data_IF_734578751319
#
_entry.id   IF_734578751319
#
_cell.length_a   1.000
_cell.length_b   1.000
_cell.length_c   1.000
_cell.angle_alpha   90.00
_cell.angle_beta   90.00
_cell.angle_gamma   90.00
#
_symmetry.space_group_name_H-M   'P 1'
#
loop_
_entity.id
_entity.type
_entity.pdbx_description
1 polymer ?
#
# COMPACT_ATOMS: atom_id res chain seq x y z
N UNK A 1 -31.72 23.11 50.89
CA UNK A 1 -30.69 24.31 50.35
C UNK A 1 -31.13 24.55 49.11
N UNK A 2 -31.58 25.72 48.52
CA UNK A 2 -31.70 26.41 47.53
C UNK A 2 -30.62 26.03 46.43
N UNK A 3 -31.09 26.62 45.14
CA UNK A 3 -32.24 27.28 44.24
C UNK A 3 -32.39 27.41 42.67
N UNK A 4 -32.93 26.92 42.18
CA UNK A 4 -33.42 27.72 41.09
C UNK A 4 -32.07 27.69 39.63
N UNK A 5 -32.80 27.34 38.71
CA UNK A 5 -34.37 26.77 37.93
C UNK A 5 -33.39 27.43 36.39
N UNK A 6 -34.39 26.88 35.31
CA UNK A 6 -34.06 27.06 33.48
C UNK A 6 -34.92 28.33 33.21
N UNK A 7 -34.89 28.39 32.00
CA UNK A 7 -35.91 28.82 31.31
C UNK A 7 -35.45 30.02 30.46
N UNK A 8 -35.38 30.44 29.29
CA UNK A 8 -36.10 29.45 27.65
C UNK A 8 -35.49 30.88 26.97
N UNK A 9 -35.06 30.53 25.71
CA UNK A 9 -35.63 30.59 24.41
C UNK A 9 -35.15 32.14 23.16
N UNK A 10 -35.05 31.84 21.88
CA UNK A 10 -35.37 32.56 20.92
C UNK A 10 -33.95 33.64 20.18
N UNK A 11 -33.86 33.11 19.14
CA UNK A 11 -33.75 33.56 17.70
C UNK A 11 -33.40 34.75 17.35
N UNK A 12 -32.40 34.61 15.95
CA UNK A 12 -32.27 35.08 14.49
C UNK A 12 -31.91 36.61 14.83
N UNK A 13 -30.93 37.17 14.24
CA UNK A 13 -31.02 38.28 13.13
C UNK A 13 -29.29 38.88 12.58
N UNK A 14 -29.45 39.07 11.69
CA UNK A 14 -28.40 39.64 10.59
C UNK A 14 -27.95 41.34 11.04
N UNK A 15 -26.65 41.91 11.16
CA UNK A 15 -26.67 43.02 10.76
C UNK A 15 -25.25 43.83 10.56
N UNK A 16 -24.96 44.15 8.92
CA UNK A 16 -23.93 45.19 9.21
C UNK A 16 -23.75 46.21 10.00
N UNK A 17 -22.92 46.77 10.06
CA UNK A 17 -22.69 48.05 10.02
C UNK A 17 -20.94 48.81 9.85
N UNK A 18 -20.51 49.36 9.24
CA UNK A 18 -19.31 50.47 8.99
C UNK A 18 -19.28 51.57 9.77
N UNK A 19 -18.64 51.65 10.18
CA UNK A 19 -18.44 53.39 10.50
C UNK A 19 -17.35 54.04 10.49
N UNK A 20 -16.70 54.89 9.29
CA UNK A 20 -16.10 55.58 9.01
C UNK A 20 -15.64 57.04 10.54
N UNK A 21 -14.77 57.61 10.78
CA UNK A 21 -14.35 58.29 11.52
C UNK A 21 -13.24 59.37 11.35
N UNK A 22 -13.28 60.91 11.04
CA UNK A 22 -12.68 61.68 10.51
C UNK A 22 -11.87 62.03 10.68
N UNK A 23 -10.34 62.66 10.45
CA UNK A 23 -8.98 63.77 10.84
C UNK A 23 -9.45 64.91 11.93
N UNK A 24 -8.70 65.20 12.85
CA UNK A 24 -7.93 66.32 13.33
C UNK A 24 -6.80 66.56 13.63
N UNK A 25 -6.55 67.43 13.06
CA UNK A 25 -4.88 67.80 13.00
C UNK A 25 -4.26 68.18 14.49
N UNK A 26 -2.79 67.69 14.32
CA UNK A 26 -2.06 68.08 15.54
C UNK A 26 -0.65 68.93 14.90
N UNK A 27 -0.21 69.46 15.62
CA UNK A 27 0.90 70.84 15.04
C UNK A 27 2.40 70.02 15.33
N UNK A 28 3.16 70.32 14.31
CA UNK A 28 4.63 69.75 13.98
C UNK A 28 5.04 69.89 15.10
N UNK A 29 6.11 68.53 15.61
CA UNK A 29 7.32 68.45 16.32
C UNK A 29 8.93 68.86 16.02
N UNK A 30 9.68 69.78 16.84
CA UNK A 30 10.69 69.95 16.23
C UNK A 30 11.77 68.84 15.45
N UNK A 31 12.43 68.57 14.86
CA UNK A 31 13.48 67.49 14.46
C UNK A 31 14.57 67.61 15.63
N UNK A 32 14.64 66.60 16.28
CA UNK A 32 15.99 66.02 16.95
C UNK A 32 16.82 66.23 15.74
N UNK A 33 18.27 66.17 16.19
CA UNK A 33 19.43 66.06 15.36
C UNK A 33 19.88 64.47 15.00
N UNK A 34 20.25 64.21 14.34
CA UNK A 34 20.45 62.53 13.24
C UNK A 34 21.50 62.18 14.32
N UNK A 35 21.25 60.90 14.68
CA UNK A 35 21.62 59.89 15.50
C UNK A 35 22.89 59.28 14.58
N UNK A 36 24.33 59.52 15.53
CA UNK A 36 25.93 59.51 14.98
C UNK A 36 25.56 57.63 14.90
N UNK A 37 25.04 57.17 13.74
CA UNK A 37 25.27 55.70 13.55
C UNK A 37 27.00 55.50 13.14
N UNK A 38 28.14 56.15 13.14
CA UNK A 38 28.95 55.85 13.00
C UNK A 38 29.77 54.94 13.65
N UNK A 39 29.28 55.23 15.31
CA UNK A 39 30.10 53.99 16.00
C UNK A 39 29.80 52.61 15.61
N UNK A 40 28.62 52.47 15.41
CA UNK A 40 27.61 51.17 15.57
C UNK A 40 28.72 50.33 14.25
N UNK A 41 28.38 51.06 13.16
CA UNK A 41 28.73 50.88 11.79
C UNK A 41 30.51 50.41 12.05
N UNK A 42 31.27 51.04 12.79
CA UNK A 42 32.88 50.67 12.87
C UNK A 42 32.49 49.39 13.94
N UNK A 43 31.95 49.49 14.81
CA UNK A 43 31.55 47.87 15.78
C UNK A 43 31.30 46.62 15.10
N UNK A 44 30.56 46.61 14.25
CA UNK A 44 30.21 45.81 12.83
C UNK A 44 30.94 45.60 12.09
N UNK A 45 31.64 46.18 11.65
CA UNK A 45 32.81 45.89 10.73
C UNK A 45 34.00 45.23 11.42
N UNK A 46 34.60 45.57 12.39
CA UNK A 46 35.46 44.93 13.37
C UNK A 46 34.80 43.74 14.00
N UNK A 47 34.02 43.60 13.67
CA UNK A 47 33.44 41.92 14.57
C UNK A 47 33.15 41.12 12.79
N UNK A 48 32.75 41.85 12.26
CA UNK A 48 32.95 41.10 10.42
C UNK A 48 34.31 40.34 10.28
N UNK A 49 34.88 41.55 9.82
CA UNK A 49 36.50 41.25 9.88
C UNK A 49 37.59 40.06 10.86
N UNK A 50 36.99 40.33 11.94
CA UNK A 50 37.54 39.03 13.34
C UNK A 50 37.08 37.94 12.65
N UNK A 51 35.82 37.84 12.27
CA UNK A 51 35.26 36.42 11.58
C UNK A 51 36.02 36.15 10.56
N UNK A 52 36.33 36.80 9.85
CA UNK A 52 36.57 36.42 8.33
C UNK A 52 37.75 36.14 8.28
N UNK A 53 38.94 36.51 9.30
CA UNK A 53 40.01 36.18 9.64
C UNK A 53 40.06 34.51 10.50
N UNK A 54 39.18 34.63 11.17
CA UNK A 54 38.74 33.33 12.02
C UNK A 54 38.54 31.93 10.52
N UNK A 55 37.21 32.21 9.94
CA UNK A 55 36.96 31.29 8.80
C UNK A 55 38.20 31.20 7.63
N UNK A 56 39.29 32.41 7.39
CA UNK A 56 40.54 31.73 7.03
C UNK A 56 41.40 30.94 7.16
N UNK A 57 41.63 31.19 8.88
CA UNK A 57 42.82 30.62 9.46
C UNK A 57 42.04 29.17 9.89
N UNK A 58 40.79 28.93 10.22
CA UNK A 58 40.27 27.32 9.78
C UNK A 58 40.62 26.96 8.40
N UNK A 59 40.38 27.51 7.21
CA UNK A 59 40.60 27.09 5.83
C UNK A 59 42.12 26.63 5.95
N UNK A 60 43.08 27.25 6.41
CA UNK A 60 44.54 26.87 6.26
C UNK A 60 44.70 25.95 7.02
N UNK A 61 43.99 25.86 8.27
CA UNK A 61 44.17 24.68 8.98
C UNK A 61 43.69 23.32 8.33
N UNK A 62 42.37 23.46 7.86
CA UNK A 62 41.69 22.17 6.76
C UNK A 62 42.93 21.84 5.82
N UNK A 63 43.35 22.89 4.95
CA UNK A 63 44.35 22.83 3.97
C UNK A 63 45.37 21.87 4.51
N UNK A 64 45.84 22.29 5.50
CA UNK A 64 46.98 21.71 6.39
C UNK A 64 46.88 20.17 6.29
N UNK A 65 45.54 20.12 7.00
CA UNK A 65 45.04 18.52 7.28
C UNK A 65 45.26 17.81 5.94
N UNK A 66 44.79 18.02 5.06
CA UNK A 66 44.52 17.35 3.74
C UNK A 66 46.08 17.68 2.82
N UNK A 67 46.83 18.31 3.13
CA UNK A 67 47.72 17.95 2.69
C UNK A 67 48.90 16.73 3.81
N UNK A 68 48.42 16.78 4.99
CA UNK A 68 49.54 15.79 5.33
C UNK A 68 48.58 14.18 5.54
N UNK A 69 47.40 14.21 4.61
CA UNK A 69 46.93 13.13 4.22
C UNK A 69 47.01 12.99 2.77
N UNK A 70 48.12 13.39 2.19
CA UNK A 70 48.25 13.20 0.54
C UNK A 70 47.45 13.99 -0.03
N UNK A 71 46.11 14.48 0.39
CA UNK A 71 44.90 14.95 -0.72
C UNK A 71 45.64 16.33 -1.28
N UNK A 72 46.06 17.04 -1.81
CA UNK A 72 46.17 17.99 -2.75
C UNK A 72 45.47 18.49 -3.12
N UNK A 73 44.33 17.85 -4.10
CA UNK A 73 42.97 18.79 -5.08
C UNK A 73 41.95 19.30 -4.03
N UNK A 74 41.82 18.47 -2.65
CA UNK A 74 41.20 19.09 -2.21
C UNK A 74 41.61 20.04 -0.66
N UNK A 75 43.18 20.19 -0.70
CA UNK A 75 43.45 20.90 -0.16
C UNK A 75 43.05 22.66 -1.00
N UNK A 76 43.07 22.30 -2.08
CA UNK A 76 42.59 23.64 -3.28
C UNK A 76 41.39 23.73 -3.52
N UNK A 77 40.48 22.98 -3.55
CA UNK A 77 39.43 23.14 -2.96
C UNK A 77 38.55 23.73 -2.09
N UNK A 78 38.69 23.12 -0.56
CA UNK A 78 38.79 24.03 1.00
C UNK A 78 39.49 25.55 0.26
N UNK A 79 40.31 25.78 0.00
CA UNK A 79 40.67 27.20 -0.39
C UNK A 79 40.14 28.32 -1.20
N UNK A 80 40.00 27.28 -2.03
CA UNK A 80 39.04 28.19 -3.54
C UNK A 80 37.67 28.67 -2.94
N UNK A 81 36.49 27.85 -2.35
CA UNK A 81 35.35 27.65 -1.73
C UNK A 81 35.63 29.03 -1.27
N UNK A 82 36.83 29.05 -0.21
CA UNK A 82 37.10 29.98 1.02
C UNK A 82 37.15 31.35 0.29
N UNK A 83 38.10 31.33 -0.99
CA UNK A 83 38.21 32.60 -1.47
C UNK A 83 37.02 33.41 -2.25
N UNK A 84 36.03 32.63 -2.87
CA UNK A 84 34.76 32.63 -3.27
C UNK A 84 33.95 33.28 -2.15
N UNK A 85 33.77 32.82 -1.00
CA UNK A 85 32.87 33.21 -0.12
C UNK A 85 33.02 34.34 0.57
N UNK A 86 34.92 34.96 0.47
CA UNK A 86 35.20 35.96 1.35
C UNK A 86 35.05 36.83 0.26
N UNK A 87 34.58 36.61 -1.24
CA UNK A 87 34.38 37.76 -2.15
C UNK A 87 33.04 38.24 -2.30
N UNK A 88 32.13 37.26 -1.43
CA UNK A 88 30.70 37.03 -1.78
C UNK A 88 29.99 37.90 -0.66
N UNK A 89 30.70 38.41 0.55
CA UNK A 89 31.02 39.15 1.76
C UNK A 89 31.01 40.41 1.69
N UNK A 90 29.72 41.24 1.78
CA UNK A 90 29.80 42.38 1.55
C UNK A 90 30.12 43.16 2.53
N UNK A 91 29.97 42.65 3.70
CA UNK A 91 29.82 42.95 5.39
C UNK A 91 31.78 43.47 5.65
N UNK A 92 32.47 43.01 4.43
CA UNK A 92 34.16 43.36 4.98
C UNK A 92 34.56 44.20 4.71
N UNK A 93 35.82 45.28 5.15
CA UNK A 93 36.09 45.85 4.17
C UNK A 93 37.32 45.65 3.00
N UNK A 94 37.18 46.68 1.85
CA UNK A 94 37.72 46.52 0.97
C UNK A 94 39.40 46.30 1.15
N UNK A 95 40.33 46.74 1.90
CA UNK A 95 41.08 46.31 2.27
C UNK A 95 41.71 45.11 2.97
N UNK A 96 40.66 44.25 3.89
CA UNK A 96 41.03 43.39 4.40
C UNK A 96 40.41 42.42 3.77
N UNK A 97 39.63 42.34 2.84
CA UNK A 97 39.42 41.32 1.27
C UNK A 97 40.15 41.38 0.40
N UNK A 98 40.86 41.99 0.15
CA UNK A 98 42.25 41.77 -0.70
C UNK A 98 43.41 41.28 0.18
N UNK A 99 43.88 41.75 1.42
CA UNK A 99 44.65 41.80 2.32
C UNK A 99 44.59 39.81 2.61
N UNK A 100 43.22 39.36 2.90
CA UNK A 100 42.87 37.94 3.30
C UNK A 100 43.28 37.18 1.54
N UNK A 101 42.56 37.78 0.50
CA UNK A 101 42.23 37.07 -0.83
C UNK A 101 44.01 36.70 -1.17
N UNK A 102 44.89 37.73 -0.70
CA UNK A 102 46.26 37.42 -1.62
C UNK A 102 47.05 36.12 -0.53
N UNK A 103 46.47 36.35 0.77
CA UNK A 103 47.01 35.12 1.58
C UNK A 103 46.53 33.57 1.35
N UNK A 104 45.16 33.72 0.98
CA UNK A 104 44.22 32.36 0.50
C UNK A 104 45.62 31.99 -1.43
N UNK A 105 45.58 32.98 -1.76
CA UNK A 105 46.55 32.83 -2.94
C UNK A 105 48.24 32.36 -2.86
N UNK A 106 48.49 33.14 -2.25
CA UNK A 106 49.77 32.88 -1.59
C UNK A 106 50.05 31.23 -0.94
N UNK A 107 49.03 30.41 -0.31
CA UNK A 107 49.01 29.24 0.24
C UNK A 107 48.09 28.49 -0.51
N UNK A 108 47.57 28.58 -1.71
CA UNK A 108 47.30 27.78 -2.74
C UNK A 108 48.19 27.69 -4.27
N UNK A 109 48.95 28.55 -4.08
CA UNK A 109 50.45 28.20 -4.84
C UNK A 109 51.57 27.41 -4.30
N UNK A 110 51.21 27.42 -2.70
CA UNK A 110 51.99 26.32 -1.77
C UNK A 110 51.79 25.14 -1.80
N UNK A 111 50.56 24.55 -2.06
CA UNK A 111 49.90 23.31 -2.02
C UNK A 111 49.97 22.97 -3.78
N UNK A 112 49.77 23.35 -4.30
CA UNK A 112 49.67 23.30 -5.79
C UNK A 112 50.85 22.77 -6.65
N UNK A 113 52.12 23.12 -5.54
CA UNK A 113 53.60 22.86 -5.79
C UNK A 113 54.12 23.67 -7.15
N UNK A 114 53.44 25.28 -7.55
CA UNK A 114 53.72 25.82 -8.87
C UNK A 114 55.06 26.41 -7.64
N UNK A 115 56.32 26.83 -8.13
CA UNK A 115 57.43 27.51 -7.97
C UNK A 115 57.20 28.93 -8.10
N UNK A 116 57.23 29.51 -7.05
CA UNK A 116 57.50 30.93 -7.81
C UNK A 116 58.85 31.20 -8.70
N UNK A 117 58.03 32.01 -9.78
CA UNK A 117 59.32 32.10 -10.58
C UNK A 117 60.31 32.90 -10.46
N UNK A 118 61.49 31.86 -10.26
CA UNK A 118 62.42 32.17 -10.12
C UNK A 118 63.40 32.36 -11.47
N UNK A 119 63.95 32.38 -12.06
CA UNK A 119 64.40 33.29 -13.58
C UNK A 119 65.50 32.14 -13.81
N UNK A 120 66.15 31.06 -13.15
CA UNK A 120 67.16 30.46 -13.43
C UNK A 120 67.24 29.40 -13.33
N UNK A 121 66.46 28.49 -13.73
CA UNK A 121 66.44 27.34 -14.15
C UNK A 121 65.47 26.64 -15.43
N UNK A 122 66.15 26.30 -16.24
CA UNK A 122 65.10 25.99 -17.35
C UNK A 122 65.16 24.09 -17.74
N UNK A 123 63.92 23.73 -17.08
CA UNK A 123 63.92 22.11 -16.57
C UNK A 123 64.01 21.29 -18.52
N UNK A 124 64.39 20.64 -17.98
CA UNK A 124 64.89 19.35 -19.15
C UNK A 124 64.33 19.26 -20.57
N UNK A 125 64.02 19.84 -21.70
CA UNK A 125 63.39 19.65 -22.82
C UNK A 125 63.40 18.39 -23.31
N UNK A 126 62.70 17.55 -23.29
CA UNK A 126 62.63 16.29 -23.61
C UNK A 126 62.37 16.91 -25.77
N UNK A 127 63.67 16.36 -26.10
CA UNK A 127 63.43 16.88 -27.52
C UNK A 127 61.78 16.67 -28.47
N UNK A 128 60.99 17.17 -29.04
CA UNK A 128 59.91 16.54 -30.08
C UNK A 128 60.46 15.56 -31.28
N UNK A 129 61.26 15.69 -31.46
CA UNK A 129 61.74 15.46 -33.38
C UNK A 129 62.34 13.75 -32.68
N UNK A 130 62.43 12.95 -31.65
CA UNK A 130 62.94 11.55 -31.92
C UNK A 130 61.72 11.27 -32.60
N UNK A 131 62.56 9.71 -32.75
CA UNK A 131 61.60 8.89 -34.12
C UNK A 131 60.55 8.27 -33.35
N UNK A 132 60.59 8.00 -31.85
CA UNK A 132 59.99 7.31 -30.84
C UNK A 132 58.92 8.22 -30.56
N UNK A 133 58.89 9.63 -30.69
CA UNK A 133 57.90 10.20 -30.32
C UNK A 133 57.06 10.85 -30.96
N UNK A 134 58.11 11.13 -32.27
CA UNK A 134 57.07 10.85 -33.54
C UNK A 134 56.26 10.08 -34.24
N UNK A 135 56.02 8.60 -33.74
CA UNK A 135 55.71 7.31 -34.30
C UNK A 135 54.70 7.48 -33.02
N UNK A 136 55.23 7.73 -31.68
CA UNK A 136 53.82 7.79 -30.61
C UNK A 136 52.97 8.91 -30.77
N UNK A 137 53.15 9.77 -31.80
CA UNK A 137 51.97 11.30 -31.93
C UNK A 137 51.43 10.81 -33.51
N UNK A 138 52.58 9.93 -34.10
CA UNK A 138 51.31 9.43 -35.36
C UNK A 138 50.40 8.53 -35.02
N UNK A 139 50.74 7.68 -33.55
CA UNK A 139 49.53 6.53 -33.16
C UNK A 139 48.53 7.69 -32.28
N UNK A 140 48.59 8.03 -31.49
CA UNK A 140 48.10 9.11 -31.20
C UNK A 140 47.28 10.21 -32.11
N UNK A 141 47.49 10.37 -33.11
CA UNK A 141 47.04 11.35 -34.29
C UNK A 141 45.72 10.10 -35.09
N UNK A 142 46.07 9.24 -35.22
CA UNK A 142 45.46 8.21 -35.63
C UNK A 142 44.31 7.59 -34.47
N UNK A 143 44.91 7.31 -34.04
CA UNK A 143 43.32 6.81 -32.77
C UNK A 143 42.76 8.24 -32.53
N UNK A 144 43.33 9.41 -32.37
CA UNK A 144 41.95 10.40 -31.89
C UNK A 144 41.73 10.84 -33.70
N UNK A 145 41.84 10.57 -34.85
CA UNK A 145 41.22 10.93 -35.92
C UNK A 145 39.94 9.02 -36.11
N UNK A 146 40.24 8.07 -35.60
CA UNK A 146 39.31 7.27 -35.35
C UNK A 146 38.41 7.60 -34.01
N UNK A 147 38.78 7.83 -33.04
CA UNK A 147 37.60 8.54 -32.37
C UNK A 147 36.70 9.83 -32.56
N UNK A 148 37.39 10.53 -33.35
CA UNK A 148 36.33 11.76 -33.60
C UNK A 148 35.57 10.97 -35.00
N UNK A 149 36.22 10.07 -35.65
CA UNK A 149 35.18 9.30 -36.75
C UNK A 149 33.94 8.69 -36.21
N UNK A 150 34.21 7.91 -35.28
CA UNK A 150 33.28 7.22 -34.08
C UNK A 150 32.10 7.83 -33.55
N UNK A 151 32.85 8.51 -32.86
CA UNK A 151 31.99 9.78 -32.41
C UNK A 151 31.10 10.42 -33.05
N UNK A 152 31.73 10.80 -34.60
CA UNK A 152 30.40 11.33 -35.62
C UNK A 152 29.42 10.71 -36.05
N UNK A 153 30.03 9.01 -36.29
CA UNK A 153 29.10 8.58 -36.84
C UNK A 153 28.19 7.94 -35.85
N UNK A 154 28.67 7.35 -34.52
CA UNK A 154 27.62 7.60 -33.13
C UNK A 154 26.48 8.74 -32.93
N UNK A 155 27.05 9.84 -33.27
CA UNK A 155 25.92 10.70 -32.67
C UNK A 155 24.75 10.74 -34.03
N UNK A 156 25.31 10.51 -35.30
CA UNK A 156 24.30 10.35 -36.09
C UNK A 156 23.08 9.47 -36.11
N UNK A 157 23.80 8.05 -36.00
CA UNK A 157 22.42 7.14 -35.73
C UNK A 157 21.97 7.83 -33.71
N UNK A 158 22.40 7.97 -33.05
CA UNK A 158 21.55 8.99 -31.87
C UNK A 158 20.30 9.98 -32.46
N UNK A 159 21.22 10.97 -33.15
CA UNK A 159 20.25 11.49 -33.90
C UNK A 159 18.79 10.95 -34.68
N UNK A 160 19.35 10.03 -35.51
CA UNK A 160 18.37 9.27 -36.80
C UNK A 160 17.04 8.88 -35.41
N UNK A 161 18.09 7.97 -34.48
CA UNK A 161 16.94 7.01 -33.34
C UNK A 161 15.96 8.28 -32.71
N UNK A 162 16.95 9.58 -32.00
CA UNK A 162 15.66 10.00 -31.59
C UNK A 162 14.72 10.61 -32.69
N UNK A 163 15.17 10.92 -33.32
CA UNK A 163 14.11 12.13 -34.44
C UNK A 163 13.21 10.77 -35.11
N UNK A 164 13.14 9.67 -35.10
CA UNK A 164 12.12 8.53 -35.49
C UNK A 164 11.54 7.75 -34.03
N UNK A 165 11.97 8.01 -32.75
CA UNK A 165 11.49 8.26 -31.46
C UNK A 165 12.23 6.79 -31.10
N UNK A 166 13.23 6.31 -31.07
CA UNK A 166 13.83 4.83 -31.28
C UNK A 166 14.66 4.99 -29.69
N UNK A 167 14.32 5.48 -28.64
CA UNK A 167 14.73 5.79 -27.21
C UNK A 167 15.57 4.72 -26.83
N UNK A 168 15.38 3.63 -27.12
CA UNK A 168 16.33 2.31 -26.48
C UNK A 168 17.22 1.99 -27.12
N UNK A 169 17.37 2.65 -28.54
CA UNK A 169 18.52 2.34 -29.51
C UNK A 169 19.39 3.17 -29.30
N UNK A 170 18.68 4.61 -29.41
CA UNK A 170 19.50 5.51 -29.30
C UNK A 170 20.18 5.59 -27.66
N UNK A 171 19.79 4.94 -26.42
CA UNK A 171 20.20 4.58 -25.26
C UNK A 171 21.44 4.12 -25.41
N UNK A 172 21.08 2.68 -25.91
CA UNK A 172 22.38 1.95 -26.40
C UNK A 172 23.40 2.19 -27.06
N UNK A 173 23.31 2.85 -27.84
CA UNK A 173 24.59 3.73 -28.88
C UNK A 173 25.09 4.73 -27.89
N UNK A 174 24.55 5.35 -27.10
CA UNK A 174 25.09 6.16 -26.03
C UNK A 174 25.78 5.61 -25.05
N UNK A 175 25.36 4.71 -24.46
CA UNK A 175 26.25 3.68 -23.80
C UNK A 175 27.22 3.10 -24.02
N UNK A 176 27.17 2.93 -25.23
CA UNK A 176 28.61 2.18 -25.76
C UNK A 176 29.79 3.47 -26.32
N UNK A 177 29.51 4.68 -26.74
CA UNK A 177 30.54 5.66 -26.80
C UNK A 177 30.52 6.14 -25.31
N UNK A 178 29.93 6.25 -24.38
CA UNK A 178 30.38 6.44 -22.62
C UNK A 178 30.82 5.84 -22.47
N UNK A 179 31.06 4.43 -22.67
CA UNK A 179 32.10 3.00 -22.15
C UNK A 179 33.47 3.38 -22.92
N UNK A 180 33.29 3.90 -24.15
CA UNK A 180 34.83 3.63 -25.53
C UNK A 180 34.79 5.15 -24.87
N UNK A 181 34.66 5.99 -24.49
CA UNK A 181 35.19 7.49 -24.52
C UNK A 181 34.44 8.38 -23.62
N UNK A 182 35.07 8.14 -22.23
CA UNK A 182 34.62 8.34 -20.93
C UNK A 182 35.06 9.93 -21.17
N UNK A 183 35.78 10.63 -21.67
CA UNK A 183 36.42 11.61 -21.33
C UNK A 183 36.37 12.28 -22.42
N UNK A 184 35.41 12.16 -23.76
CA UNK A 184 35.25 13.45 -24.87
C UNK A 184 33.42 14.17 -24.39
N UNK A 185 33.66 15.03 -24.44
CA UNK A 185 32.90 16.44 -24.41
C UNK A 185 31.77 16.25 -24.55
N UNK A 186 31.75 15.73 -26.35
CA UNK A 186 30.62 15.69 -26.66
C UNK A 186 30.01 14.17 -26.18
N UNK A 187 30.46 12.94 -25.83
CA UNK A 187 29.42 11.75 -25.55
C UNK A 187 28.86 11.96 -23.99
N UNK A 188 29.51 13.14 -23.45
CA UNK A 188 29.71 13.55 -21.54
C UNK A 188 28.19 14.00 -22.28
N UNK A 189 28.15 14.99 -22.92
CA UNK A 189 26.81 15.87 -23.30
C UNK A 189 25.74 14.93 -23.70
N UNK A 190 25.92 14.33 -24.34
CA UNK A 190 24.91 13.28 -24.88
C UNK A 190 23.81 12.02 -23.83
N UNK A 191 24.93 11.83 -22.88
CA UNK A 191 24.70 10.87 -22.09
C UNK A 191 23.77 12.04 -20.78
N UNK A 192 23.71 12.84 -20.60
CA UNK A 192 23.02 14.02 -19.92
C UNK A 192 21.52 14.10 -20.73
N UNK A 193 21.37 14.69 -21.78
CA UNK A 193 20.39 14.75 -22.59
C UNK A 193 19.55 13.58 -23.06
N UNK A 194 20.15 12.45 -23.50
CA UNK A 194 19.30 11.22 -23.55
C UNK A 194 18.03 10.50 -22.11
N UNK A 195 18.95 10.72 -21.29
CA UNK A 195 17.98 10.40 -20.24
C UNK A 195 16.77 11.56 -19.82
N UNK A 196 16.85 12.68 -20.00
CA UNK A 196 16.20 14.14 -19.62
C UNK A 196 14.92 13.71 -20.63
N UNK A 197 14.98 13.56 -21.69
CA UNK A 197 13.63 13.15 -22.61
C UNK A 197 12.48 11.78 -22.07
N UNK A 198 13.11 11.21 -22.14
CA UNK A 198 12.56 9.60 -21.30
C UNK A 198 12.02 10.02 -19.77
N UNK A 199 12.79 10.97 -18.73
CA UNK A 199 12.16 10.95 -17.20
C UNK A 199 11.29 12.54 -17.95
N UNK A 200 11.44 13.02 -18.83
CA UNK A 200 10.17 14.04 -19.21
C UNK A 200 8.83 13.34 -19.76
N UNK A 201 8.95 12.40 -20.45
CA UNK A 201 7.82 11.68 -20.80
C UNK A 201 6.96 11.03 -19.83
N UNK A 202 7.99 10.63 -19.00
CA UNK A 202 7.51 9.45 -17.66
C UNK A 202 6.76 10.07 -17.10
N UNK A 203 7.70 11.88 -16.86
CA UNK A 203 6.71 12.83 -15.76
C UNK A 203 5.22 13.49 -16.35
N UNK A 204 5.25 13.66 -17.81
CA UNK A 204 4.51 13.91 -18.18
C UNK A 204 3.08 13.14 -17.82
N UNK A 205 3.62 11.43 -18.40
CA UNK A 205 2.09 10.52 -18.10
C UNK A 205 1.98 10.89 -16.62
N UNK A 206 2.79 10.71 -15.95
CA UNK A 206 2.20 10.78 -14.47
C UNK A 206 1.52 11.88 -13.97
N UNK A 207 1.96 13.26 -14.51
CA UNK A 207 1.51 14.09 -14.06
C UNK A 207 -0.17 14.29 -14.78
N UNK A 208 -0.69 13.63 -15.53
CA UNK A 208 -1.61 13.08 -16.65
C UNK A 208 -2.56 12.11 -15.64
N UNK A 209 -1.93 11.25 -15.52
CA UNK A 209 -2.70 10.22 -13.99
C UNK A 209 -2.76 11.01 -12.87
N UNK A 210 -1.71 11.70 -12.75
CA UNK A 210 -1.98 12.64 -11.62
C UNK A 210 -3.62 13.48 -11.50
N UNK A 211 -3.49 14.54 -12.73
CA UNK A 211 -4.71 15.01 -12.83
C UNK A 211 -5.88 14.20 -13.19
N UNK A 212 -6.17 13.22 -13.85
CA UNK A 212 -7.14 12.68 -14.11
C UNK A 212 -8.12 11.76 -12.47
N UNK A 213 -6.90 11.34 -11.71
CA UNK A 213 -7.57 10.69 -10.46
C UNK A 213 -7.78 12.25 -9.60
N UNK A 214 -6.87 13.32 -10.10
CA UNK A 214 -7.36 14.46 -8.76
C UNK A 214 -8.47 14.93 -9.12
N UNK A 215 -9.11 14.87 -10.69
CA UNK A 215 -10.21 15.41 -10.70
C UNK A 215 -11.95 14.05 -10.23
N UNK A 216 -11.57 12.82 -10.84
CA UNK A 216 -12.09 11.69 -9.85
C UNK A 216 -12.34 12.07 -8.40
N UNK A 217 -11.28 12.32 -7.91
CA UNK A 217 -11.45 12.28 -6.23
C UNK A 217 -12.16 14.29 -6.18
N UNK A 218 -12.15 14.71 -7.00
CA UNK A 218 -12.88 16.07 -6.33
C UNK A 218 -14.40 15.65 -7.13
N UNK A 219 -14.90 15.07 -7.93
CA UNK A 219 -16.07 14.71 -8.07
C UNK A 219 -16.65 13.81 -7.14
N UNK A 220 -15.93 13.03 -6.73
CA UNK A 220 -16.32 12.46 -5.46
C UNK A 220 -16.54 13.25 -4.03
N UNK A 221 -15.79 13.73 -4.18
CA UNK A 221 -15.81 14.78 -2.70
C UNK A 221 -17.45 15.94 -2.98
N UNK A 222 -17.22 16.35 -4.05
CA UNK A 222 -18.94 17.11 -4.19
C UNK A 222 -19.93 16.42 -4.62
N UNK A 223 -19.76 15.33 -5.07
CA UNK A 223 -21.12 14.29 -4.74
C UNK A 223 -21.55 13.92 -3.98
N UNK A 224 -20.46 13.77 -2.61
CA UNK A 224 -20.67 13.16 -1.50
C UNK A 224 -21.14 14.86 -0.51
N UNK A 225 -20.74 15.55 -1.12
CA UNK A 225 -21.72 16.94 0.09
C UNK A 225 -22.38 17.58 -0.55
N UNK A 226 -23.42 16.55 -1.50
CA UNK A 226 -24.76 16.88 -1.84
C UNK A 226 -25.89 16.11 -0.78
N UNK A 227 -26.86 17.03 -0.51
CA UNK A 227 -27.74 16.86 0.20
C UNK A 227 -28.84 15.60 0.20
N UNK A 228 -28.70 14.42 0.82
CA UNK A 228 -29.42 13.07 0.34
C UNK A 228 -30.71 13.61 0.31
N UNK A 229 -31.32 13.11 -1.36
CA UNK A 229 -32.50 13.77 -1.40
C UNK A 229 -33.72 12.14 -0.75
N UNK A 230 -32.53 11.41 -0.27
CA UNK A 230 -33.53 9.92 -0.01
C UNK A 230 -33.14 9.32 1.37
N UNK A 231 -33.46 8.48 2.15
CA UNK A 231 -32.89 8.30 3.51
C UNK A 231 -31.60 7.82 2.97
N UNK A 232 -31.14 6.87 2.16
CA UNK A 232 -29.96 6.10 1.60
C UNK A 232 -29.92 6.55 -0.02
N UNK A 233 -28.59 6.58 -0.36
CA UNK A 233 -28.92 7.12 -1.72
C UNK A 233 -27.13 5.54 -1.85
N UNK A 234 -27.56 4.97 -2.76
CA UNK A 234 -26.74 3.67 -3.25
C UNK A 234 -25.98 4.40 -4.81
N UNK A 235 -24.97 3.75 -4.79
CA UNK A 235 -23.94 4.29 -5.85
C UNK A 235 -24.44 3.50 -7.24
N UNK A 236 -24.63 4.26 -8.57
CA UNK A 236 -25.37 3.82 -9.44
C UNK A 236 -24.88 2.09 -10.11
N UNK A 237 -23.66 1.60 -9.34
CA UNK A 237 -23.03 0.39 -9.97
C UNK A 237 -23.69 -0.52 -8.61
N UNK A 238 -24.44 -0.21 -7.78
CA UNK A 238 -25.07 -1.13 -6.78
C UNK A 238 -25.25 -2.26 -6.94
N UNK A 239 -25.64 -2.95 -8.04
CA UNK A 239 -26.56 -3.49 -8.20
C UNK A 239 -25.05 -5.01 -8.93
N UNK A 240 -24.08 -4.19 -9.73
CA UNK A 240 -23.10 -5.06 -10.66
C UNK A 240 -22.60 -5.35 -8.85
N UNK A 241 -21.89 -4.40 -7.99
CA UNK A 241 -21.04 -4.81 -6.83
C UNK A 241 -21.46 -5.50 -5.72
N UNK A 242 -23.15 -5.74 -5.71
CA UNK A 242 -23.25 -6.48 -5.02
C UNK A 242 -23.47 -8.06 -5.84
N UNK A 243 -23.60 -8.20 -7.10
CA UNK A 243 -23.93 -9.37 -7.67
C UNK A 243 -22.53 -9.74 -7.55
N UNK A 244 -21.31 -9.05 -7.64
CA UNK A 244 -20.03 -9.47 -7.86
C UNK A 244 -19.94 -10.01 -6.41
N UNK A 245 -19.99 -9.64 -5.13
CA UNK A 245 -20.11 -9.77 -3.88
C UNK A 245 -20.73 -11.08 -3.79
N UNK A 246 -22.17 -11.44 -4.00
CA UNK A 246 -22.71 -11.92 -3.75
C UNK A 246 -22.33 -13.83 -4.40
N UNK A 247 -21.44 -13.29 -6.37
CA UNK A 247 -20.91 -14.32 -6.37
C UNK A 247 -19.68 -14.96 -5.86
N UNK A 248 -18.93 -14.14 -4.81
CA UNK A 248 -17.56 -14.39 -4.40
C UNK A 248 -17.97 -14.65 -2.84
N UNK A 249 -19.02 -14.49 -2.12
CA UNK A 249 -19.38 -15.06 -0.99
C UNK A 249 -20.05 -16.30 -1.15
N UNK A 250 -20.64 -16.80 -1.84
CA UNK A 250 -21.34 -17.19 -2.14
C UNK A 250 -20.88 -19.37 -2.54
N UNK A 251 -21.02 -20.30 -2.15
CA UNK A 251 -20.31 -21.50 -2.55
C UNK A 251 -20.50 -21.65 -3.62
N UNK A 252 -19.83 -21.97 -5.02
CA UNK A 252 -19.79 -21.71 -6.21
C UNK A 252 -20.04 -23.45 -5.82
N UNK A 253 -21.15 -24.52 -6.09
CA UNK A 253 -21.62 -25.22 -6.11
C UNK A 253 -21.55 -25.77 -7.64
N UNK A 254 -21.04 -26.73 -7.91
CA UNK A 254 -21.55 -27.45 -9.16
C UNK A 254 -22.95 -27.68 -9.49
N UNK A 255 -23.24 -27.74 -10.88
CA UNK A 255 -24.77 -27.68 -10.92
C UNK A 255 -25.13 -28.99 -10.93
N UNK A 256 -24.25 -30.06 -10.79
CA UNK A 256 -24.99 -31.37 -9.65
C UNK A 256 -25.07 -30.93 -8.15
N UNK A 257 -24.38 -30.62 -8.00
CA UNK A 257 -23.87 -30.63 -6.21
C UNK A 257 -25.05 -29.43 -6.03
N UNK A 258 -25.74 -28.99 -6.84
CA UNK A 258 -26.93 -28.09 -6.71
C UNK A 258 -28.56 -28.78 -6.50
N UNK A 259 -28.07 -29.68 -7.42
CA UNK A 259 -29.43 -30.76 -7.70
C UNK A 259 -29.59 -32.01 -6.55
N UNK A 260 -28.35 -32.39 -6.56
CA UNK A 260 -28.27 -33.35 -4.92
C UNK A 260 -28.87 -32.81 -4.03
N UNK A 261 -28.68 -31.25 -3.42
CA UNK A 261 -29.31 -30.74 -2.48
C UNK A 261 -30.35 -30.43 -2.80
N UNK A 262 -30.96 -29.74 -3.69
CA UNK A 262 -32.62 -30.02 -4.11
C UNK A 262 -33.17 -30.69 -4.10
N UNK A 263 -32.59 -32.50 -4.25
CA UNK A 263 -33.08 -33.86 -4.42
C UNK A 263 -33.43 -34.02 -2.74
N UNK A 264 -31.86 -34.07 -1.79
CA UNK A 264 -32.18 -33.92 -0.29
C UNK A 264 -33.04 -32.90 0.45
N UNK A 265 -33.44 -32.04 0.06
CA UNK A 265 -34.64 -31.02 0.69
C UNK A 265 -35.94 -31.75 0.36
N UNK A 266 -36.10 -32.21 -0.55
CA UNK A 266 -37.81 -32.70 -0.94
C UNK A 266 -37.98 -33.32 0.10
N UNK A 267 -39.54 -33.22 0.67
CA UNK A 267 -39.68 -34.45 1.28
C UNK A 267 -40.59 -35.49 1.25
N UNK A 268 -40.03 -36.77 1.46
CA UNK A 268 -40.18 -38.10 1.20
C UNK A 268 -40.84 -38.98 2.80
N UNK A 269 -41.70 -39.89 1.77
CA UNK A 269 -42.50 -40.82 2.57
C UNK A 269 -41.75 -42.42 3.24
N UNK A 270 -41.33 -42.55 4.31
CA UNK A 270 -40.84 -43.56 4.10
C UNK A 270 -41.58 -44.29 5.78
N UNK A 271 -41.37 -46.31 5.60
CA UNK A 271 -41.48 -46.43 6.90
C UNK A 271 -40.66 -48.01 6.43
N UNK A 272 -39.54 -47.43 7.13
CA UNK A 272 -38.42 -48.97 6.78
C UNK A 272 -38.92 -49.17 8.43
N UNK A 273 -39.19 -50.68 8.70
CA UNK A 273 -39.41 -51.66 9.93
C UNK A 273 -38.50 -52.84 9.87
N UNK A 274 -37.27 -52.60 10.16
CA UNK A 274 -36.19 -53.43 10.53
C UNK A 274 -35.46 -54.28 9.29
N UNK A 275 -35.30 -53.08 8.67
CA UNK A 275 -35.23 -53.43 6.89
C UNK A 275 -33.34 -53.31 7.01
N UNK A 276 -32.45 -53.99 6.57
CA UNK A 276 -31.40 -54.19 6.53
C UNK A 276 -30.81 -52.44 5.91
N UNK A 277 -29.51 -51.92 6.19
CA UNK A 277 -29.08 -50.86 6.04
C UNK A 277 -28.83 -50.60 4.98
N UNK A 278 -28.24 -51.75 4.06
CA UNK A 278 -27.67 -51.57 2.45
C UNK A 278 -29.17 -51.50 1.37
N UNK A 279 -30.06 -51.94 2.11
CA UNK A 279 -31.61 -52.26 1.01
C UNK A 279 -32.34 -50.92 1.42
N UNK A 280 -32.67 -50.54 2.48
CA UNK A 280 -32.97 -48.41 3.19
C UNK A 280 -32.07 -48.12 2.61
N UNK A 281 -30.74 -47.66 2.07
CA UNK A 281 -30.24 -46.66 1.61
C UNK A 281 -30.15 -46.89 -0.07
N UNK A 282 -30.34 -48.19 -0.78
CA UNK A 282 -30.68 -48.44 -1.88
C UNK A 282 -32.29 -48.14 -2.19
N UNK A 283 -33.10 -48.11 -1.87
CA UNK A 283 -34.30 -47.57 -1.49
C UNK A 283 -34.39 -45.94 -1.68
N UNK A 284 -33.62 -45.40 -0.40
CA UNK A 284 -33.26 -43.80 -0.62
C UNK A 284 -32.77 -43.25 -1.87
N UNK A 285 -32.15 -44.08 -2.37
CA UNK A 285 -31.25 -43.75 -3.36
C UNK A 285 -32.18 -43.38 -4.83
N UNK A 286 -33.01 -44.71 -5.20
CA UNK A 286 -33.82 -44.53 -5.95
C UNK A 286 -34.64 -43.38 -5.78
N UNK A 287 -35.46 -43.17 -4.87
CA UNK A 287 -36.60 -42.16 -4.22
C UNK A 287 -35.88 -40.76 -4.40
N UNK A 288 -34.65 -40.42 -3.99
CA UNK A 288 -34.64 -39.35 -4.49
C UNK A 288 -33.68 -39.16 -6.21
N UNK A 289 -33.21 -40.05 -6.51
CA UNK A 289 -32.48 -40.28 -7.40
C UNK A 289 -31.03 -40.08 -7.78
N UNK A 290 -30.49 -40.27 -7.03
CA UNK A 290 -29.16 -39.51 -6.17
C UNK A 290 -28.44 -40.82 -5.92
N UNK A 291 -26.92 -41.35 -6.60
CA UNK A 291 -25.82 -42.01 -6.28
C UNK A 291 -25.77 -41.90 -4.72
N UNK A 292 -25.86 -42.97 -3.81
CA UNK A 292 -25.29 -42.88 -2.40
C UNK A 292 -24.15 -43.79 -1.99
N UNK A 293 -23.08 -43.48 -1.84
CA UNK A 293 -21.59 -43.83 -2.01
C UNK A 293 -21.03 -44.60 -0.39
N UNK A 294 -20.72 -45.78 -0.44
CA UNK A 294 -20.46 -46.36 1.26
C UNK A 294 -18.86 -46.07 0.70
N UNK A 295 -18.37 -45.33 1.92
CA UNK A 295 -17.14 -45.66 2.80
C UNK A 295 -16.32 -46.67 2.86
N UNK A 296 -15.99 -47.79 2.38
CA UNK A 296 -15.73 -48.74 2.81
C UNK A 296 -14.68 -49.14 3.72
N UNK A 297 -13.65 -48.01 4.01
CA UNK A 297 -12.99 -47.51 5.19
C UNK A 297 -13.94 -47.23 6.80
N UNK A 298 -15.15 -46.49 6.67
CA UNK A 298 -15.81 -46.28 7.60
C UNK A 298 -16.63 -47.13 7.81
N UNK A 299 -16.37 -48.22 7.12
CA UNK A 299 -17.23 -49.24 7.09
C UNK A 299 -16.80 -50.31 8.44
N UNK A 300 -15.32 -50.35 7.85
CA UNK A 300 -14.57 -51.29 8.49
C UNK A 300 -14.17 -50.69 9.73
N UNK A 301 -14.02 -49.23 10.33
CA UNK A 301 -13.30 -48.38 11.30
C UNK A 301 -14.71 -48.96 12.33
N UNK A 302 -15.93 -48.90 12.33
CA UNK A 302 -17.04 -49.21 13.01
C UNK A 302 -17.39 -50.85 13.68
N UNK A 303 -16.81 -51.96 12.78
CA UNK A 303 -17.24 -53.18 12.33
C UNK A 303 -19.00 -53.20 12.20
N UNK A 304 -19.15 -52.79 11.16
CA UNK A 304 -20.99 -52.62 11.75
C UNK A 304 -21.20 -53.88 10.40
N UNK A 305 -21.85 -54.48 10.75
CA UNK A 305 -22.68 -55.09 10.31
C UNK A 305 -23.97 -54.85 9.13
N UNK A 306 -23.86 -54.56 7.96
CA UNK A 306 -24.82 -53.65 7.15
C UNK A 306 -26.36 -54.57 7.19
N UNK A 307 -26.14 -55.52 7.73
CA UNK A 307 -27.36 -56.28 7.58
C UNK A 307 -28.29 -56.01 8.86
N UNK A 308 -27.75 -55.09 9.88
CA UNK A 308 -28.48 -54.62 11.24
C UNK A 308 -29.68 -53.89 10.89
N UNK A 309 -30.76 -54.44 11.08
CA UNK A 309 -32.10 -53.37 11.17
C UNK A 309 -32.36 -52.04 11.49
N UNK A 310 -32.46 -51.25 10.29
CA UNK A 310 -32.75 -49.76 10.72
C UNK A 310 -34.15 -49.71 10.57
N UNK A 311 -34.57 -48.94 11.37
CA UNK A 311 -36.26 -48.70 11.52
C UNK A 311 -36.44 -47.14 11.87
N UNK A 312 -37.19 -46.92 10.75
CA UNK A 312 -37.25 -45.11 10.70
C UNK A 312 -38.94 -45.08 10.21
N UNK A 313 -39.70 -44.56 11.01
CA UNK A 313 -40.67 -44.28 10.15
C UNK A 313 -40.90 -42.53 10.20
N UNK A 314 -41.10 -41.69 8.48
CA UNK A 314 -41.52 -40.40 8.40
C UNK A 314 -42.08 -40.07 7.35
N UNK A 315 -42.83 -39.20 7.82
CA UNK A 315 -43.89 -38.47 6.82
C UNK A 315 -44.16 -37.27 6.32
N UNK A 316 -43.07 -37.03 5.13
CA UNK A 316 -43.27 -35.24 5.24
C UNK A 316 -41.89 -35.01 5.63
N UNK A 317 -40.66 -35.76 6.21
CA UNK A 317 -39.44 -35.09 6.39
C UNK A 317 -38.75 -34.95 4.84
N UNK A 318 -38.05 -33.90 5.17
CA UNK A 318 -37.05 -33.50 4.20
C UNK A 318 -35.81 -35.33 4.22
N UNK A 319 -35.66 -35.31 2.87
CA UNK A 319 -34.58 -36.64 2.15
C UNK A 319 -33.00 -36.82 3.45
N UNK A 320 -33.05 -35.27 3.31
CA UNK A 320 -31.77 -35.21 4.30
C UNK A 320 -32.36 -35.58 5.71
N UNK A 321 -33.12 -35.18 6.22
CA UNK A 321 -33.86 -35.55 7.59
C UNK A 321 -33.66 -36.91 7.78
N UNK A 322 -34.28 -37.49 6.80
CA UNK A 322 -34.63 -39.22 7.08
C UNK A 322 -33.32 -39.58 6.85
N UNK A 323 -32.08 -39.44 5.60
CA UNK A 323 -31.15 -39.57 5.47
C UNK A 323 -30.21 -40.05 6.98
N UNK A 324 -30.17 -38.98 7.95
CA UNK A 324 -29.50 -38.51 8.31
C UNK A 324 -30.02 -39.08 9.64
N UNK A 325 -31.23 -39.65 9.86
CA UNK A 325 -31.90 -39.98 11.42
C UNK A 325 -31.46 -41.46 11.37
N UNK A 326 -31.47 -42.14 9.70
CA UNK A 326 -31.28 -43.81 9.70
C UNK A 326 -29.70 -44.14 10.28
N UNK A 327 -28.47 -42.91 9.51
CA UNK A 327 -27.23 -42.93 9.62
C UNK A 327 -26.84 -43.08 11.19
N UNK A 328 -27.62 -41.87 11.83
CA UNK A 328 -27.47 -41.93 13.27
C UNK A 328 -27.48 -42.72 14.29
N UNK A 329 -28.51 -43.23 14.01
CA UNK A 329 -28.80 -44.88 14.47
C UNK A 329 -27.30 -46.38 14.55
N UNK A 330 -26.13 -45.56 13.51
CA UNK A 330 -25.15 -46.48 13.89
C UNK A 330 -23.81 -46.16 13.23
N UNK A 331 -24.03 -44.68 14.48
CA UNK A 331 -22.84 -43.79 14.26
C UNK A 331 -22.53 -42.87 12.63
N UNK A 332 -23.36 -43.10 11.89
CA UNK A 332 -22.55 -42.95 10.30
C UNK A 332 -23.11 -41.35 9.88
N UNK A 333 -22.58 -40.51 8.77
CA UNK A 333 -23.23 -39.02 8.28
C UNK A 333 -22.96 -39.49 7.37
N UNK A 334 -24.11 -38.92 6.25
CA UNK A 334 -23.24 -38.05 4.86
C UNK A 334 -22.71 -37.21 4.95
N UNK A 335 -22.08 -36.72 3.87
CA UNK A 335 -21.44 -35.75 3.51
C UNK A 335 -21.89 -35.62 1.54
N UNK A 336 -22.29 -34.56 1.02
CA UNK A 336 -21.93 -34.36 -0.16
C UNK A 336 -20.75 -33.42 -0.60
N UNK A 337 -19.31 -34.73 -1.50
CA UNK A 337 -18.82 -33.82 -1.60
C UNK A 337 -18.27 -34.80 -3.00
N UNK A 338 -17.51 -34.09 -4.13
CA UNK A 338 -17.39 -33.76 -4.89
C UNK A 338 -18.54 -35.02 -5.83
N UNK A 339 -19.21 -33.94 -6.12
CA UNK A 339 -20.58 -34.07 -6.90
C UNK A 339 -21.60 -35.70 -6.50
N UNK A 340 -21.21 -36.05 -5.29
CA UNK A 340 -21.50 -37.67 -4.67
C UNK A 340 -21.93 -37.39 -3.24
N UNK A 341 -22.96 -38.23 -3.16
CA UNK A 341 -23.33 -38.29 -1.44
C UNK A 341 -22.53 -39.36 -1.19
N UNK A 342 -21.31 -38.97 0.13
CA UNK A 342 -20.77 -39.65 0.47
C UNK A 342 -21.40 -40.08 2.14
N UNK A 343 -21.69 -41.82 2.33
CA UNK A 343 -21.66 -42.11 3.61
C UNK A 343 -20.20 -42.55 4.36
N UNK A 344 -19.93 -41.61 5.35
CA UNK A 344 -19.10 -41.57 6.16
C UNK A 344 -18.89 -41.96 7.61
N UNK A 345 -18.03 -42.69 8.35
CA UNK A 345 -18.03 -42.05 9.95
C UNK A 345 -18.27 -41.07 10.36
N UNK A 346 -18.95 -40.62 11.64
CA UNK A 346 -18.91 -38.83 12.21
C UNK A 346 -17.56 -38.31 12.25
N UNK A 347 -16.38 -39.15 12.76
CA UNK A 347 -14.75 -38.86 12.80
C UNK A 347 -14.67 -38.63 11.66
N UNK A 348 -14.49 -39.39 10.64
CA UNK A 348 -13.99 -38.98 9.52
C UNK A 348 -14.89 -37.46 8.87
N UNK A 349 -16.39 -37.55 9.07
CA UNK A 349 -16.93 -36.26 8.48
C UNK A 349 -15.94 -35.20 8.97
N UNK A 350 -15.90 -35.39 10.17
CA UNK A 350 -15.27 -33.95 11.11
C UNK A 350 -13.96 -33.49 9.84
N UNK A 351 -13.00 -34.52 9.40
CA UNK A 351 -11.97 -34.01 8.45
C UNK A 351 -12.07 -33.43 7.35
N UNK A 352 -13.79 -33.56 6.66
CA UNK A 352 -14.15 -33.15 5.08
C UNK A 352 -14.98 -31.81 5.53
N UNK A 353 -15.21 -31.27 6.31
CA UNK A 353 -15.70 -30.17 6.62
C UNK A 353 -15.18 -28.84 6.28
N UNK A 354 -15.62 -27.94 5.62
CA UNK A 354 -15.00 -26.88 5.64
C UNK A 354 -14.92 -25.34 6.60
N UNK A 355 -14.34 -24.74 6.99
CA UNK A 355 -14.31 -23.38 8.21
C UNK A 355 -14.48 -21.98 6.77
N UNK A 356 -15.56 -21.65 7.48
CA UNK A 356 -15.63 -20.16 6.90
C UNK A 356 -16.06 -19.32 8.00
N UNK A 357 -15.78 -18.10 7.79
CA UNK A 357 -16.23 -16.79 8.50
C UNK A 357 -17.60 -16.09 8.05
N UNK A 358 -18.51 -16.11 8.54
CA UNK A 358 -19.51 -15.05 8.58
C UNK A 358 -19.39 -13.62 9.75
N UNK A 359 -19.65 -12.74 9.17
CA UNK A 359 -19.87 -11.33 9.83
C UNK A 359 -20.77 -10.76 10.06
N UNK A 360 -21.54 -10.52 11.77
CA UNK A 360 -22.38 -10.42 12.25
C UNK A 360 -22.73 -9.00 12.99
N UNK A 361 -21.50 -8.25 12.93
CA UNK A 361 -21.03 -6.95 13.82
C UNK A 361 -22.24 -5.90 13.38
N UNK A 362 -22.81 -6.18 12.03
CA UNK A 362 -24.06 -5.46 11.39
C UNK A 362 -25.44 -5.94 12.99
N UNK A 363 -25.24 -6.86 12.92
CA UNK A 363 -26.79 -7.78 13.31
C UNK A 363 -26.52 -7.88 14.90
N UNK A 364 -25.51 -8.08 15.69
CA UNK A 364 -25.32 -7.94 17.06
C UNK A 364 -25.48 -7.01 17.76
N UNK A 365 -24.89 -5.88 16.78
CA UNK A 365 -24.70 -4.11 17.62
C UNK A 365 -26.33 -3.80 17.77
N UNK A 366 -26.28 -3.60 19.19
CA UNK A 366 -27.89 -3.29 19.57
C UNK A 366 -28.36 -1.95 19.14
N UNK A 367 -29.53 -2.52 18.02
CA UNK A 367 -30.80 -1.45 17.59
C UNK A 367 -31.67 -1.65 18.98
N UNK A 368 -31.26 -0.51 19.32
CA UNK A 368 -32.32 -0.43 20.79
C UNK A 368 -31.76 1.00 21.80
N UNK A 369 -32.55 1.82 22.70
CA UNK A 369 -32.12 2.94 23.52
C UNK A 369 -31.13 2.76 24.57
N UNK A 370 -30.55 1.23 24.44
CA UNK A 370 -29.24 0.51 25.37
C UNK A 370 -28.17 0.83 24.56
N UNK A 371 -28.64 0.43 22.71
CA UNK A 371 -26.90 0.23 21.99
C UNK A 371 -25.99 1.38 21.66
N UNK A 372 -26.31 2.53 22.37
CA UNK A 372 -25.40 3.53 22.37
C UNK A 372 -24.30 3.52 22.76
N UNK A 373 -23.25 4.43 22.20
CA UNK A 373 -21.92 4.32 23.13
C UNK A 373 -21.96 4.99 24.70
N UNK A 374 -23.04 5.14 25.16
CA UNK A 374 -22.98 5.54 26.22
C UNK A 374 -22.95 4.86 27.95
N UNK A 375 -23.15 4.03 27.77
CA UNK A 375 -22.42 2.84 28.39
C UNK A 375 -21.53 2.01 28.60
N UNK A 376 -20.30 2.92 28.19
CA UNK A 376 -18.67 2.44 27.76
C UNK A 376 -18.66 0.62 26.96
N UNK A 377 -17.53 0.34 26.94
CA UNK A 377 -17.16 -0.37 26.14
C UNK A 377 -17.59 -2.27 26.95
N UNK A 378 -17.41 -2.23 28.24
CA UNK A 378 -17.77 -3.75 29.31
C UNK A 378 -19.47 -4.10 28.71
N UNK A 379 -20.25 -3.10 29.58
CA UNK A 379 -21.71 -3.28 29.09
C UNK A 379 -22.31 -4.10 27.63
N UNK A 380 -21.82 -3.27 26.51
CA UNK A 380 -21.99 -3.83 25.31
C UNK A 380 -20.96 -4.65 24.97
N UNK A 381 -19.77 -5.49 25.74
CA UNK A 381 -19.58 -6.34 25.41
C UNK A 381 -20.46 -8.00 25.52
N UNK A 382 -21.09 -7.96 26.82
CA UNK A 382 -22.20 -8.71 27.08
C UNK A 382 -23.30 -8.93 26.99
N UNK A 383 -23.77 -7.85 26.10
CA UNK A 383 -25.04 -8.17 25.38
C UNK A 383 -25.02 -8.19 24.03
N UNK A 384 -24.03 -7.87 23.55
CA UNK A 384 -23.40 -8.22 22.01
C UNK A 384 -22.86 -9.75 22.29
N UNK A 385 -22.34 -10.50 23.05
CA UNK A 385 -22.05 -11.63 23.49
C UNK A 385 -23.68 -12.71 23.85
N UNK A 386 -24.54 -12.17 24.38
CA UNK A 386 -25.36 -12.92 24.44
C UNK A 386 -26.74 -12.56 23.18
N UNK A 387 -26.48 -11.28 22.26
CA UNK A 387 -27.14 -11.52 21.02
C UNK A 387 -26.80 -11.93 20.12
N UNK A 388 -25.23 -12.43 20.12
CA UNK A 388 -24.38 -13.59 18.97
C UNK A 388 -24.99 -14.65 19.64
N UNK A 389 -24.86 -15.39 20.91
CA UNK A 389 -25.35 -16.58 21.77
C UNK A 389 -26.77 -16.89 20.93
N UNK A 390 -28.08 -16.14 20.94
CA UNK A 390 -29.40 -15.95 20.46
C UNK A 390 -29.32 -16.43 19.06
N UNK A 391 -28.38 -15.86 18.07
CA UNK A 391 -28.32 -16.05 16.75
C UNK A 391 -27.88 -17.54 16.53
N UNK A 392 -26.62 -17.73 17.32
CA UNK A 392 -26.13 -19.33 17.13
C UNK A 392 -26.98 -20.16 17.29
N UNK A 393 -27.81 -19.90 18.27
CA UNK A 393 -28.86 -20.75 18.89
C UNK A 393 -30.25 -21.11 18.04
N UNK A 394 -30.22 -19.85 17.65
CA UNK A 394 -31.52 -19.87 16.30
C UNK A 394 -30.88 -20.87 14.65
N UNK A 395 -29.77 -20.19 14.68
CA UNK A 395 -29.29 -20.98 13.33
C UNK A 395 -29.07 -22.32 13.73
N UNK A 396 -28.56 -22.98 15.03
CA UNK A 396 -28.29 -24.40 15.00
C UNK A 396 -30.10 -25.03 15.47
N UNK A 397 -30.89 -24.92 15.55
CA UNK A 397 -32.75 -24.83 15.34
C UNK A 397 -33.20 -25.05 14.08
N UNK A 398 -32.82 -24.12 13.67
CA UNK A 398 -33.25 -23.33 11.90
C UNK A 398 -32.53 -24.42 10.55
N UNK A 399 -30.84 -24.28 10.77
CA UNK A 399 -30.66 -25.09 9.82
C UNK A 399 -30.03 -26.45 10.49
N UNK A 400 -30.54 -27.28 9.68
CA UNK A 400 -30.11 -28.63 10.03
C UNK A 400 -29.60 -29.26 10.97
N UNK A 401 -30.88 -29.50 12.03
CA UNK A 401 -30.66 -29.93 13.84
C UNK A 401 -29.94 -31.08 14.00
N UNK A 402 -29.77 -31.97 13.37
CA UNK A 402 -28.51 -33.00 13.11
C UNK A 402 -27.43 -32.53 12.70
N UNK A 403 -27.17 -31.93 12.03
CA UNK A 403 -25.90 -31.65 11.39
C UNK A 403 -24.53 -31.12 12.72
N UNK A 404 -25.18 -30.35 13.75
CA UNK A 404 -24.44 -29.67 14.18
C UNK A 404 -24.01 -30.12 15.91
N UNK A 405 -22.52 -30.33 16.29
CA UNK A 405 -21.95 -30.94 17.37
C UNK A 405 -22.91 -29.96 19.16
N UNK A 406 -23.06 -31.09 19.87
CA UNK A 406 -24.42 -30.80 20.90
C UNK A 406 -24.89 -31.75 21.21
N UNK A 407 -26.31 -31.39 21.23
CA UNK A 407 -27.38 -32.32 21.51
C UNK A 407 -27.61 -33.43 20.57
N UNK A 408 -27.28 -33.08 19.38
CA UNK A 408 -27.77 -34.39 18.22
C UNK A 408 -26.74 -34.73 17.61
N UNK A 409 -24.94 -34.97 18.22
CA UNK A 409 -24.03 -35.24 17.99
C UNK A 409 -23.76 -35.69 16.69
N UNK A 410 -23.91 -34.15 15.72
CA UNK A 410 -23.57 -33.91 14.49
C UNK A 410 -22.30 -33.54 14.38
N UNK A 411 -21.51 -33.30 12.96
CA UNK A 411 -19.97 -33.25 13.17
C UNK A 411 -19.30 -31.56 12.99
N UNK A 412 -20.42 -30.73 12.79
CA UNK A 412 -20.02 -29.42 12.44
C UNK A 412 -20.33 -28.60 13.69
N UNK A 413 -19.58 -27.62 13.71
CA UNK A 413 -19.39 -26.24 15.00
C UNK A 413 -19.80 -25.12 14.71
N UNK A 414 -20.04 -24.16 15.61
CA UNK A 414 -20.10 -22.87 15.40
C UNK A 414 -19.29 -22.21 16.70
N UNK A 415 -18.65 -21.30 16.54
CA UNK A 415 -17.62 -20.28 17.66
C UNK A 415 -17.71 -19.03 17.08
N UNK A 416 -18.15 -17.88 17.73
CA UNK A 416 -18.23 -16.47 18.14
C UNK A 416 -17.16 -16.08 18.35
N UNK A 417 -16.45 -15.47 17.59
CA UNK A 417 -15.28 -14.36 17.35
C UNK A 417 -16.01 -13.19 17.73
N UNK A 418 -15.20 -12.83 19.41
CA UNK A 418 -15.53 -11.26 19.72
C UNK A 418 -15.01 -9.84 18.83
N UNK A 419 -13.30 -10.48 18.53
CA UNK A 419 -12.68 -9.46 18.10
C UNK A 419 -13.01 -9.07 16.68
N UNK A 420 -13.54 -9.85 15.52
CA UNK A 420 -14.00 -9.89 14.41
C UNK A 420 -15.41 -9.35 14.01
N UNK A 421 -16.05 -9.50 15.54
CA UNK A 421 -17.32 -9.48 15.43
C UNK A 421 -18.25 -10.81 14.27
N UNK A 422 -17.46 -11.78 14.22
CA UNK A 422 -17.83 -12.92 13.21
C UNK A 422 -18.27 -14.22 13.40
N UNK A 423 -19.19 -14.91 13.13
CA UNK A 423 -18.96 -16.44 13.59
C UNK A 423 -18.51 -17.13 12.71
N UNK A 424 -17.36 -18.10 13.11
CA UNK A 424 -16.62 -18.94 12.53
C UNK A 424 -17.26 -20.61 12.77
N UNK A 425 -17.95 -20.82 11.31
CA UNK A 425 -19.14 -22.24 11.12
C UNK A 425 -17.90 -22.80 10.89
N UNK A 426 -17.61 -24.15 10.99
CA UNK A 426 -17.15 -25.36 10.23
C UNK A 426 -18.54 -26.21 10.23
N UNK A 427 -18.63 -27.14 9.16
CA UNK A 427 -19.92 -27.65 8.18
C UNK A 427 -19.61 -27.93 6.89
N UNK A 428 -20.28 -28.68 6.88
CA UNK A 428 -20.28 -29.48 4.92
C UNK A 428 -20.97 -28.06 4.02
N UNK A 429 -20.68 -28.69 3.03
CA UNK A 429 -21.07 -27.54 1.86
C UNK A 429 -22.13 -27.11 2.01
N UNK A 430 -23.28 -28.39 1.90
CA UNK A 430 -25.09 -27.75 2.33
C UNK A 430 -25.16 -27.24 2.93
N UNK A 431 -24.36 -27.15 4.26
CA UNK A 431 -24.94 -26.24 5.45
C UNK A 431 -24.83 -25.07 5.36
N UNK A 432 -23.39 -24.73 4.78
CA UNK A 432 -23.03 -23.73 3.88
C UNK A 432 -24.05 -22.81 3.41
N UNK A 433 -24.20 -24.01 2.13
CA UNK A 433 -25.19 -23.41 1.53
C UNK A 433 -26.44 -23.28 1.75
N UNK A 434 -27.22 -23.60 2.56
CA UNK A 434 -28.41 -23.48 3.33
C UNK A 434 -27.85 -22.11 4.12
N UNK A 435 -26.83 -21.99 5.33
CA UNK A 435 -26.17 -20.83 5.76
C UNK A 435 -26.75 -19.47 4.61
N UNK A 436 -25.65 -19.65 3.43
CA UNK A 436 -25.54 -18.57 2.38
C UNK A 436 -27.24 -18.38 2.01
N UNK A 437 -27.72 -19.13 1.48
CA UNK A 437 -29.34 -18.98 1.10
C UNK A 437 -30.14 -18.11 2.06
N UNK A 438 -29.90 -18.27 3.16
CA UNK A 438 -30.53 -17.80 4.34
C UNK A 438 -30.40 -16.36 4.71
N UNK A 439 -29.10 -16.28 4.81
CA UNK A 439 -28.66 -14.91 4.90
C UNK A 439 -28.46 -13.92 3.94
N UNK A 440 -29.00 -14.51 2.49
CA UNK A 440 -29.06 -13.62 1.71
C UNK A 440 -30.13 -12.92 1.07
N UNK A 441 -31.52 -14.44 1.77
CA UNK A 441 -32.48 -13.79 1.32
C UNK A 441 -32.90 -12.71 1.78
N UNK A 442 -32.92 -11.32 0.69
CA UNK A 442 -33.19 -9.78 0.80
C UNK A 442 -34.47 -10.17 -0.02
#
# INVERSE_FOLDING_TARGET
MGFKGYRWFGAVVTGTNLFVAAHAAQPPRPSAPPFDTTGLTKAKLQAAEKEAESVVAGAFQGADQQLARYNRPKAVEILNSTKQNLQLNASIGEETRTRLSKAIEAKIAAVEGRPVANPSNPGMKLDPKSPEVLAAQKILEEKAVAERKDVVAGLKTVQQADDAGRTAEAQAEIARLTKLYPKNPSVMALGQNSGMKIRLEDAIAIQMELRDRWVKNQESITRSSFPAINDVEFPKNWKEISERRLKNSTIQLTAKEKQIIDALDKPIKVDFRERPLEEALQDLSNMLGQDLLIDKKSVADLELDLKKGATLQANGLSGRTVLRSILASQGLTFVVKDEVIQIVTVERSRSLLTTRVYYLGDLIQGVGPFGDLQWGPILNAQQTAANADAIVAAIRKSIDPLSWNGETHGPGSITYDYLTKSIVVRASAEVHYSLGRTFNRR
#
